data_IF_649415100979
#
_entry.id   IF_649415100979
#
_cell.length_a   1.000
_cell.length_b   1.000
_cell.length_c   1.000
_cell.angle_alpha   90.00
_cell.angle_beta   90.00
_cell.angle_gamma   90.00
#
_symmetry.space_group_name_H-M   'P 1'
#
loop_
_entity.id
_entity.type
_entity.pdbx_description
1 polymer ?
#
# COMPACT_ATOMS: atom_id res chain seq x y z
N UNK A 1 -14.40 -9.88 21.79
CA UNK A 1 -12.93 -9.98 22.03
C UNK A 1 -12.37 -10.26 20.83
N UNK A 2 -10.74 -10.17 20.17
CA UNK A 2 -10.37 -10.61 19.31
C UNK A 2 -8.88 -10.99 19.61
N UNK A 3 -8.07 -12.32 19.35
CA UNK A 3 -7.34 -12.89 19.82
C UNK A 3 -5.77 -12.41 19.96
N UNK A 4 -4.81 -11.83 21.12
CA UNK A 4 -4.47 -11.07 20.99
C UNK A 4 -3.07 -11.17 20.38
N UNK A 5 -2.48 -13.01 19.95
CA UNK A 5 -1.92 -13.28 19.29
C UNK A 5 -1.60 -12.78 18.05
N UNK A 6 -2.85 -13.08 17.37
CA UNK A 6 -3.53 -12.34 16.13
C UNK A 6 -3.08 -10.88 15.88
N UNK A 7 -3.36 -10.44 16.69
CA UNK A 7 -3.56 -8.72 16.79
C UNK A 7 -1.68 -8.27 17.09
N UNK A 8 -1.01 -8.98 17.82
CA UNK A 8 0.27 -8.70 17.74
C UNK A 8 0.88 -9.22 16.37
N UNK A 9 0.74 -10.29 15.84
CA UNK A 9 1.46 -10.49 14.54
C UNK A 9 0.71 -9.67 13.29
N UNK A 10 -0.47 -8.63 13.26
CA UNK A 10 -0.75 -7.67 12.38
C UNK A 10 0.34 -6.93 12.59
N UNK A 11 0.24 -6.41 14.22
CA UNK A 11 0.91 -4.89 14.03
C UNK A 11 2.49 -5.02 13.96
N UNK A 12 3.47 -6.26 14.12
CA UNK A 12 4.37 -6.21 14.26
C UNK A 12 4.64 -6.31 12.44
N UNK A 13 3.91 -6.80 11.63
CA UNK A 13 4.49 -6.77 10.51
C UNK A 13 3.55 -5.48 9.69
N UNK A 14 3.02 -4.56 10.48
CA UNK A 14 2.59 -2.81 9.89
C UNK A 14 3.76 -2.29 9.62
N UNK A 15 5.25 -2.43 9.70
CA UNK A 15 6.39 -1.69 9.71
C UNK A 15 7.37 -2.35 8.62
N UNK A 16 7.16 -3.81 8.44
CA UNK A 16 7.81 -4.36 7.18
C UNK A 16 6.55 -3.99 6.20
N UNK A 17 5.64 -3.82 6.54
CA UNK A 17 4.53 -3.69 4.55
C UNK A 17 5.22 -2.00 4.55
N UNK A 18 4.97 -1.29 5.69
CA UNK A 18 5.44 -0.04 5.36
C UNK A 18 6.90 0.55 4.30
N UNK A 19 8.42 -0.19 4.89
CA UNK A 19 9.05 -0.52 3.99
C UNK A 19 9.16 -1.61 2.68
N UNK A 20 8.23 -2.50 2.56
CA UNK A 20 8.06 -2.94 1.49
C UNK A 20 7.20 -1.78 0.42
N UNK A 21 6.10 -1.36 0.80
CA UNK A 21 5.54 -0.50 -0.22
C UNK A 21 6.81 1.11 -0.78
N UNK A 22 7.67 1.51 0.22
CA UNK A 22 8.60 2.90 0.22
C UNK A 22 9.33 1.67 -0.89
N UNK A 23 9.88 0.93 -0.51
CA UNK A 23 10.92 0.12 -1.55
C UNK A 23 10.38 0.02 -2.96
N UNK A 24 9.05 -0.56 -3.29
CA UNK A 24 7.93 -0.73 -4.85
C UNK A 24 8.15 0.47 -5.09
N UNK A 25 7.80 1.94 -4.33
CA UNK A 25 7.31 3.30 -5.10
C UNK A 25 8.43 4.24 -5.77
N UNK A 26 10.33 3.56 -5.17
CA UNK A 26 11.05 4.46 -5.54
C UNK A 26 11.59 3.72 -6.95
N UNK A 27 10.82 2.27 -7.33
CA UNK A 27 11.04 1.51 -8.55
C UNK A 27 10.01 1.80 -10.06
N UNK A 28 9.25 3.42 -10.20
CA UNK A 28 8.46 4.07 -10.76
C UNK A 28 8.74 2.90 -12.91
N UNK A 29 9.69 2.24 -12.57
CA UNK A 29 9.69 1.85 -14.02
C UNK A 29 9.05 0.13 -13.66
N UNK A 30 9.31 -0.57 -12.71
CA UNK A 30 8.50 -1.89 -12.39
C UNK A 30 7.06 -1.82 -11.80
N UNK A 31 6.58 -0.17 -11.73
CA UNK A 31 5.08 -0.46 -11.34
C UNK A 31 4.76 -0.13 -12.65
N UNK A 32 5.28 0.85 -13.46
CA UNK A 32 4.82 0.63 -14.83
C UNK A 32 4.43 -0.31 -15.60
N UNK A 33 5.80 -1.35 -15.36
CA UNK A 33 5.49 -2.83 -16.20
C UNK A 33 4.64 -3.68 -15.66
N UNK A 34 4.68 -3.39 -14.03
CA UNK A 34 3.15 -4.53 -13.84
C UNK A 34 2.09 -4.07 -13.52
N UNK A 35 1.74 -2.89 -14.21
CA UNK A 35 0.39 -2.37 -14.33
C UNK A 35 -0.35 -2.72 -16.14
N UNK A 36 0.97 -2.87 -16.72
CA UNK A 36 1.02 -2.95 -18.58
C UNK A 36 -0.78 -3.57 -19.07
N UNK A 37 -0.79 -4.58 -17.95
CA UNK A 37 -1.95 -4.99 -18.79
C UNK A 37 -3.46 -4.64 -18.36
N UNK A 38 -3.13 -3.69 -17.41
CA UNK A 38 -4.05 -3.47 -16.46
C UNK A 38 -4.93 -1.62 -17.01
N UNK A 39 -3.82 -1.02 -17.74
CA UNK A 39 -3.76 0.19 -18.45
C UNK A 39 -4.64 -0.07 -19.63
N UNK A 40 -4.73 -0.92 -20.29
CA UNK A 40 -5.22 -1.16 -21.55
C UNK A 40 -7.02 -1.65 -21.17
N UNK A 41 -7.29 -2.00 -19.98
CA UNK A 41 -8.61 -2.03 -20.01
C UNK A 41 -9.19 -1.25 -19.09
N UNK A 42 -8.04 -0.37 -18.37
CA UNK A 42 -9.13 0.87 -17.37
C UNK A 42 -7.71 2.04 -17.31
N UNK A 43 -9.28 3.14 -18.12
CA UNK A 43 -8.78 4.20 -18.01
C UNK A 43 -8.13 5.04 -17.18
N UNK A 44 -8.90 4.65 -15.95
CA UNK A 44 -8.26 5.76 -14.61
C UNK A 44 -7.02 5.32 -14.38
N UNK A 45 -6.61 3.96 -14.20
CA UNK A 45 -5.28 3.42 -13.96
C UNK A 45 -4.51 3.83 -15.12
N UNK A 46 -4.51 4.18 -16.44
CA UNK A 46 -3.98 4.54 -17.54
C UNK A 46 -3.46 6.26 -17.15
N UNK A 47 -4.36 7.17 -16.49
CA UNK A 47 -3.86 8.84 -16.40
C UNK A 47 -2.95 8.34 -15.12
N UNK A 48 -3.13 7.57 -14.18
CA UNK A 48 -2.45 7.79 -12.62
C UNK A 48 -0.55 6.97 -13.18
N UNK A 49 -0.84 6.03 -14.22
CA UNK A 49 0.38 5.13 -14.78
C UNK A 49 1.20 6.64 -15.78
N UNK A 50 0.55 7.02 -16.48
CA UNK A 50 1.01 8.52 -17.45
C UNK A 50 1.57 9.85 -16.79
N UNK A 51 0.70 9.95 -15.64
CA UNK A 51 1.54 10.93 -14.34
C UNK A 51 2.78 10.44 -13.33
N UNK A 52 2.68 9.26 -13.42
CA UNK A 52 4.51 8.87 -13.15
C UNK A 52 5.58 8.21 -14.04
N UNK A 53 4.95 8.30 -14.83
CA UNK A 53 5.71 8.13 -16.54
C UNK A 53 6.70 9.53 -16.64
N UNK A 54 5.33 10.47 -16.66
CA UNK A 54 5.73 11.55 -16.95
C UNK A 54 6.91 12.63 -15.93
N UNK A 55 6.66 12.57 -14.69
CA UNK A 55 6.98 12.61 -13.60
C UNK A 55 8.34 11.99 -13.07
N UNK A 56 8.82 10.37 -13.30
CA UNK A 56 9.91 9.79 -12.57
C UNK A 56 10.48 9.00 -13.79
N UNK A 57 10.47 9.19 -15.14
CA UNK A 57 10.83 8.40 -16.30
C UNK A 57 11.03 8.89 -17.08
N UNK A 58 10.35 9.59 -17.75
CA UNK A 58 10.68 10.47 -18.88
C UNK A 58 10.93 12.20 -18.23
N UNK A 59 10.14 12.46 -17.69
CA UNK A 59 11.08 13.61 -16.24
C UNK A 59 11.98 13.17 -15.70
N UNK A 60 13.03 12.58 -15.72
CA UNK A 60 13.91 12.31 -14.66
C UNK A 60 14.20 12.36 -13.14
N UNK A 61 13.09 12.68 -12.68
CA UNK A 61 12.78 12.64 -11.14
C UNK A 61 13.26 11.72 -10.78
N UNK A 62 14.55 11.59 -9.71
CA UNK A 62 14.85 10.59 -8.86
C UNK A 62 14.07 10.36 -7.92
N UNK A 63 13.08 9.01 -7.80
CA UNK A 63 12.11 9.17 -6.47
C UNK A 63 12.88 8.93 -5.02
N UNK A 64 13.91 7.80 -5.55
CA UNK A 64 14.76 7.37 -4.29
C UNK A 64 14.90 8.75 -3.14
N UNK A 65 15.28 9.90 -4.07
CA UNK A 65 15.76 11.03 -3.54
C UNK A 65 14.93 11.86 -2.66
N UNK A 66 13.18 11.56 -3.22
CA UNK A 66 12.51 12.53 -2.58
C UNK A 66 11.93 12.39 -0.78
N UNK A 67 11.84 13.04 -0.22
CA UNK A 67 11.38 13.06 0.84
C UNK A 67 9.40 12.80 0.93
N UNK A 68 9.70 11.32 1.30
CA UNK A 68 8.87 10.23 1.39
C UNK A 68 7.58 9.87 2.18
N UNK A 69 6.34 10.21 2.51
CA UNK A 69 5.61 10.00 3.87
C UNK A 69 5.01 8.86 3.39
N UNK A 70 4.22 8.18 4.70
CA UNK A 70 3.23 7.09 4.22
C UNK A 70 2.28 6.56 5.53
N UNK A 71 1.06 7.39 5.05
CA UNK A 71 0.14 7.14 5.94
C UNK A 71 -1.02 6.04 5.31
N UNK A 72 -0.37 4.64 6.07
CA UNK A 72 -0.88 3.48 5.21
C UNK A 72 -2.23 2.58 6.33
N UNK A 73 -3.21 1.95 5.69
CA UNK A 73 -3.78 1.05 6.46
C UNK A 73 -3.82 -0.37 5.84
N UNK A 74 -3.61 -1.62 6.64
CA UNK A 74 -3.71 -2.69 6.61
C UNK A 74 -4.87 -3.34 6.64
N UNK A 75 -5.75 -3.89 5.94
CA UNK A 75 -6.69 -4.24 6.73
C UNK A 75 -6.61 -6.11 6.08
N UNK A 76 -7.30 -6.79 7.57
CA UNK A 76 -6.65 -8.29 7.47
C UNK A 76 -7.94 -8.40 8.01
N UNK A 77 -8.41 -9.95 7.75
CA UNK A 77 -9.39 -10.94 7.98
C UNK A 77 -9.31 -12.21 8.57
N UNK A 78 -9.79 -13.07 9.34
CA UNK A 78 -9.28 -13.93 10.00
C UNK A 78 -9.58 -14.87 8.88
N UNK A 79 -8.86 -16.46 9.22
CA UNK A 79 -9.33 -17.54 8.37
C UNK A 79 -10.40 -18.03 8.95
N UNK A 80 -11.16 -19.08 8.68
CA UNK A 80 -12.38 -19.53 8.77
C UNK A 80 -12.01 -21.22 9.69
N UNK A 81 -10.49 -21.61 9.28
CA UNK A 81 -9.94 -22.85 9.83
C UNK A 81 -8.33 -22.13 10.22
N UNK A 82 -8.20 -22.15 11.18
CA UNK A 82 -6.79 -22.10 12.48
C UNK A 82 -6.68 -20.32 12.58
N UNK A 83 -5.28 -20.10 13.02
CA UNK A 83 -5.29 -18.92 14.16
C UNK A 83 -4.43 -17.84 13.02
N UNK A 84 -4.98 -17.39 11.93
CA UNK A 84 -4.27 -16.93 10.65
C UNK A 84 -4.96 -15.69 10.41
N UNK A 85 -4.40 -14.26 10.72
CA UNK A 85 -4.95 -13.24 9.38
C UNK A 85 -4.50 -13.07 8.65
N UNK A 86 -5.23 -13.37 7.60
CA UNK A 86 -4.76 -13.25 6.32
C UNK A 86 -5.26 -11.18 5.57
N UNK A 87 -3.86 -11.02 4.95
CA UNK A 87 -4.01 -9.51 4.25
C UNK A 87 -4.83 -9.45 3.17
N UNK A 88 -6.29 -8.39 3.47
CA UNK A 88 -6.67 -8.04 2.18
C UNK A 88 -6.63 -6.95 1.29
N UNK A 89 -6.21 -6.13 1.90
CA UNK A 89 -5.79 -5.09 1.18
C UNK A 89 -4.89 -4.05 1.88
N UNK A 90 -4.13 -3.44 1.17
CA UNK A 90 -3.14 -2.32 1.46
C UNK A 90 -3.67 -0.88 1.01
N UNK A 91 -4.25 -0.01 2.25
CA UNK A 91 -4.50 1.73 1.11
C UNK A 91 -3.27 2.66 1.77
N UNK A 92 -2.81 2.42 0.79
CA UNK A 92 -2.25 3.45 0.20
C UNK A 92 -2.38 4.97 0.36
N UNK A 93 -3.69 4.99 0.12
CA UNK A 93 -4.16 6.78 -0.08
C UNK A 93 -5.55 6.95 0.64
N UNK A 94 -5.87 7.88 1.40
CA UNK A 94 -7.19 8.21 1.54
C UNK A 94 -7.40 7.08 3.06
N UNK A 95 -6.37 6.83 3.75
CA UNK A 95 -6.83 5.80 4.69
C UNK A 95 -7.80 6.54 5.99
N UNK A 96 -9.08 6.74 6.02
CA UNK A 96 -9.98 7.10 7.16
C UNK A 96 -10.13 6.17 7.94
N UNK A 97 -10.76 6.89 9.04
CA UNK A 97 -10.81 6.58 10.13
C UNK A 97 -9.23 6.11 11.40
N UNK A 98 -8.41 6.81 11.35
CA UNK A 98 -7.36 7.05 11.64
C UNK A 98 -7.61 8.13 13.14
N UNK A 99 -8.55 9.06 12.62
CA UNK A 99 -9.07 9.89 14.36
C UNK A 99 -9.99 9.33 14.43
N UNK A 100 -11.00 9.08 14.11
CA UNK A 100 -12.38 8.20 14.69
C UNK A 100 -11.94 6.90 15.53
N UNK A 101 -11.21 5.84 14.91
CA UNK A 101 -10.32 4.59 15.29
C UNK A 101 -10.21 4.98 17.38
N UNK A 102 -9.68 6.08 17.40
CA UNK A 102 -9.45 6.21 18.67
C UNK A 102 -10.34 6.47 20.10
N UNK A 103 -11.83 6.91 19.36
CA UNK A 103 -13.16 7.02 20.10
C UNK A 103 -13.51 5.73 20.18
N UNK A 104 -13.51 4.55 19.52
CA UNK A 104 -14.11 3.37 20.12
C UNK A 104 -12.90 2.33 20.57
N UNK A 105 -13.13 2.44 21.80
CA UNK A 105 -12.48 1.39 22.34
C UNK A 105 -13.28 0.72 23.54
#
# INVERSE_FOLDING_TARGET
PFPARQFESAWQLGSTIAKLVDNISVDPQWLVDSLAEVVEADDFTRRLVDICRRVYIDGGRDHSKDIRIHLLRHDYLPTAVGDRLLQVEVNTIAAGFAGMGTQVS
#
